data_IF_534288319479
#
_entry.id   IF_534288319479
#
_cell.length_a   1.000
_cell.length_b   1.000
_cell.length_c   1.000
_cell.angle_alpha   90.00
_cell.angle_beta   90.00
_cell.angle_gamma   90.00
#
_symmetry.space_group_name_H-M   'P 1'
#
loop_
_entity.id
_entity.type
_entity.pdbx_description
1 polymer ?
#
# COMPACT_ATOMS: atom_id res chain seq x y z
N UNK A 1 18.62 -0.98 4.40
CA UNK A 1 17.65 -1.37 3.20
C UNK A 1 17.68 -2.39 2.57
N UNK A 2 16.22 -3.84 1.91
CA UNK A 2 16.27 -4.78 2.38
C UNK A 2 17.47 -5.33 1.28
N UNK A 3 18.04 -6.09 1.91
CA UNK A 3 19.15 -6.93 1.50
C UNK A 3 19.13 -8.14 0.45
N UNK A 4 18.30 -8.53 0.60
CA UNK A 4 17.89 -9.89 -0.12
C UNK A 4 17.28 -9.49 -1.94
N UNK A 5 17.90 -9.34 -2.39
CA UNK A 5 17.67 -8.88 -4.06
C UNK A 5 16.44 -9.66 -4.30
N UNK A 6 16.30 -10.76 -4.17
CA UNK A 6 15.13 -11.25 -4.60
C UNK A 6 13.56 -11.30 -4.05
N UNK A 7 13.79 -10.91 -3.03
CA UNK A 7 12.89 -10.75 -2.20
C UNK A 7 12.46 -8.90 -2.47
N UNK A 8 13.57 -7.95 -2.60
CA UNK A 8 13.53 -7.01 -2.98
C UNK A 8 12.50 -6.70 -4.46
N UNK A 9 12.70 -7.58 -5.42
CA UNK A 9 12.29 -7.65 -6.55
C UNK A 9 11.07 -8.07 -6.74
N UNK A 10 10.56 -9.33 -6.08
CA UNK A 10 9.18 -9.96 -5.97
C UNK A 10 8.02 -8.59 -5.10
N UNK A 11 8.74 -7.65 -3.84
CA UNK A 11 8.26 -6.80 -3.45
C UNK A 11 7.80 -6.22 -4.51
N UNK A 12 8.69 -5.41 -5.16
CA UNK A 12 8.40 -4.50 -6.66
C UNK A 12 7.64 -5.07 -7.76
N UNK A 13 7.67 -6.27 -7.93
CA UNK A 13 6.74 -7.11 -8.39
C UNK A 13 5.06 -6.61 -7.92
N UNK A 14 5.59 -7.08 -6.36
CA UNK A 14 3.53 -7.09 -5.88
C UNK A 14 3.23 -5.40 -5.73
N UNK A 15 3.70 -4.60 -5.57
CA UNK A 15 3.65 -3.36 -5.75
C UNK A 15 3.58 -2.91 -6.96
N UNK A 16 3.72 -3.07 -8.11
CA UNK A 16 3.40 -3.10 -9.63
C UNK A 16 2.00 -3.28 -10.05
N UNK A 17 1.83 -4.52 -9.49
CA UNK A 17 0.28 -5.43 -9.35
C UNK A 17 -0.56 -4.63 -8.91
N UNK A 18 -0.65 -3.42 -7.56
CA UNK A 18 -1.31 -2.98 -7.25
C UNK A 18 -1.39 -1.60 -8.11
N UNK A 19 -0.87 -1.14 -8.67
CA UNK A 19 -0.72 -0.02 -9.36
C UNK A 19 -1.88 -0.22 -10.78
N UNK A 20 -1.15 -1.61 -11.80
CA UNK A 20 -1.83 -1.61 -13.20
C UNK A 20 -3.10 -2.24 -12.19
N UNK A 21 -3.57 -2.85 -11.14
CA UNK A 21 -5.28 -2.83 -10.85
C UNK A 21 -5.26 -1.26 -10.41
N UNK A 22 -5.22 -0.65 -9.86
CA UNK A 22 -5.65 0.82 -9.99
C UNK A 22 -5.73 1.10 -11.14
N UNK A 23 -5.15 1.14 -12.22
CA UNK A 23 -5.14 1.93 -13.88
C UNK A 23 -6.56 1.27 -14.36
N UNK A 24 -6.07 0.31 -14.21
CA UNK A 24 -7.42 -0.61 -14.71
C UNK A 24 -8.56 -0.11 -14.26
N UNK A 25 -9.11 -0.12 -12.74
CA UNK A 25 -9.99 0.14 -12.14
C UNK A 25 -10.52 1.92 -12.82
N UNK A 26 -9.17 2.17 -12.93
CA UNK A 26 -9.81 3.80 -12.98
C UNK A 26 -9.65 4.03 -14.98
N UNK A 27 -9.73 3.17 -15.43
CA UNK A 27 -9.67 2.69 -16.97
C UNK A 27 -10.96 3.46 -17.75
N UNK A 28 -10.94 4.65 -18.23
CA UNK A 28 -11.73 5.06 -19.21
C UNK A 28 -12.02 4.43 -20.67
N UNK A 29 -13.25 3.82 -21.31
CA UNK A 29 -13.61 3.79 -22.74
C UNK A 29 -13.87 4.92 -23.58
N UNK A 30 -12.88 5.28 -24.27
CA UNK A 30 -13.04 5.85 -25.67
C UNK A 30 -13.58 5.50 -26.53
N UNK A 31 -14.97 5.80 -26.93
CA UNK A 31 -15.48 5.37 -28.18
C UNK A 31 -15.08 6.08 -29.18
N UNK A 32 -15.36 5.87 -30.69
CA UNK A 32 -15.02 6.73 -31.66
C UNK A 32 -16.30 8.13 -31.48
N UNK A 33 -15.36 9.01 -32.15
CA UNK A 33 -16.54 9.87 -32.34
C UNK A 33 -16.51 11.19 -30.56
N UNK A 34 -15.23 11.07 -29.92
CA UNK A 34 -15.42 11.43 -29.00
C UNK A 34 -15.80 11.31 -27.25
N UNK A 35 -16.65 10.37 -27.56
CA UNK A 35 -17.44 9.99 -26.54
C UNK A 35 -16.77 9.54 -25.69
N UNK A 36 -16.65 9.40 -24.33
CA UNK A 36 -16.65 8.51 -22.84
C UNK A 36 -17.51 8.23 -22.41
N UNK A 37 -17.19 6.36 -22.75
CA UNK A 37 -18.41 5.49 -21.55
C UNK A 37 -17.26 5.68 -20.46
N UNK A 38 -18.13 6.18 -19.21
CA UNK A 38 -17.48 5.59 -17.81
C UNK A 38 -18.09 4.77 -17.58
N UNK A 39 -17.18 3.03 -17.62
CA UNK A 39 -17.65 1.99 -17.13
C UNK A 39 -17.12 2.00 -15.53
N UNK A 40 -17.89 3.33 -14.57
CA UNK A 40 -17.68 3.15 -13.11
C UNK A 40 -17.55 2.44 -12.75
N UNK A 41 -16.48 1.73 -12.70
CA UNK A 41 -16.25 -0.19 -11.38
C UNK A 41 -16.60 0.89 -9.93
N UNK A 42 -17.19 0.09 -9.13
CA UNK A 42 -17.97 0.26 -8.04
C UNK A 42 -16.89 0.77 -7.09
N UNK A 43 -16.79 2.29 -6.54
CA UNK A 43 -15.80 3.20 -6.02
C UNK A 43 -15.01 2.74 -5.06
N UNK A 44 -15.51 1.15 -4.51
CA UNK A 44 -15.49 -0.37 -3.42
C UNK A 44 -14.17 -0.75 -4.03
N UNK A 45 -14.30 -1.02 -4.92
CA UNK A 45 -13.11 -1.41 -5.32
C UNK A 45 -11.20 -1.55 -5.32
N UNK A 46 -11.41 0.04 -4.28
CA UNK A 46 -10.41 0.80 -4.03
C UNK A 46 -10.31 0.01 -2.32
N UNK A 47 -11.12 -0.56 -2.16
CA UNK A 47 -10.88 -0.89 -0.74
C UNK A 47 -9.81 -2.13 -0.65
N UNK A 48 -9.89 -3.19 -1.90
CA UNK A 48 -9.04 -4.15 -2.01
C UNK A 48 -7.49 -3.44 -2.74
N UNK A 49 -7.59 -2.71 -3.17
CA UNK A 49 -6.16 -2.11 -3.48
C UNK A 49 -5.84 -1.30 -2.07
N UNK A 50 -6.26 -0.95 -1.20
CA UNK A 50 -6.15 -0.46 0.54
C UNK A 50 -5.07 -1.54 1.22
N UNK A 51 -6.35 -2.18 0.49
CA UNK A 51 -5.65 -4.30 1.52
C UNK A 51 -4.42 -4.95 1.46
N UNK A 52 -4.35 -4.63 -0.51
CA UNK A 52 -3.23 -4.88 -0.83
C UNK A 52 -2.03 -3.96 -1.07
N UNK A 53 -2.27 -3.01 -0.93
CA UNK A 53 -1.02 -2.14 -0.02
C UNK A 53 -0.45 -2.12 1.25
N UNK A 54 -1.50 -2.30 1.62
CA UNK A 54 -1.08 -2.34 3.08
C UNK A 54 -0.26 -4.00 3.30
N UNK A 55 -0.56 -4.82 2.40
CA UNK A 55 0.00 -6.22 2.49
C UNK A 55 1.98 -5.97 2.03
N UNK A 56 1.67 -5.26 0.82
CA UNK A 56 2.99 -4.43 0.78
C UNK A 56 4.00 -4.27 1.60
N UNK A 57 3.53 -3.37 2.14
CA UNK A 57 4.02 -2.14 3.57
C UNK A 57 4.40 -3.24 4.79
N UNK A 58 3.75 -4.35 5.22
CA UNK A 58 3.63 -5.47 6.06
C UNK A 58 5.04 -6.58 5.40
N UNK A 59 4.39 -7.00 4.38
CA UNK A 59 6.30 -7.62 3.69
C UNK A 59 7.20 -7.02 3.79
N UNK A 60 7.37 -5.69 3.43
CA UNK A 60 8.81 -4.62 3.36
C UNK A 60 9.30 -4.67 5.21
N UNK A 61 8.36 -4.71 5.77
CA UNK A 61 8.80 -4.72 7.44
C UNK A 61 9.19 -5.75 8.17
N UNK A 62 8.43 -6.90 7.44
CA UNK A 62 8.76 -8.23 7.77
C UNK A 62 9.96 -8.64 7.32
N UNK A 63 10.29 -7.87 6.20
CA UNK A 63 11.76 -8.74 5.66
C UNK A 63 12.63 -7.62 6.32
N UNK A 64 12.42 -6.32 6.64
CA UNK A 64 13.77 -5.61 7.50
C UNK A 64 13.48 -6.40 8.73
N UNK A 65 12.18 -6.79 9.75
CA UNK A 65 12.77 -7.89 10.76
C UNK A 65 13.16 -8.94 10.84
N UNK A 66 13.51 -9.65 9.80
CA UNK A 66 14.27 -10.75 9.16
C UNK A 66 15.41 -10.54 9.00
N UNK A 67 15.67 -9.52 8.17
CA UNK A 67 17.08 -8.75 8.53
C UNK A 67 17.80 -7.99 9.46
N UNK A 68 17.27 -8.03 10.69
CA UNK A 68 17.26 -7.25 11.67
C UNK A 68 17.89 -6.04 12.13
N UNK A 69 17.34 -5.24 10.68
CA UNK A 69 17.42 -4.29 10.79
C UNK A 69 16.02 -3.12 11.55
N UNK A 70 15.22 -3.69 11.79
CA UNK A 70 14.26 -3.40 12.66
C UNK A 70 14.03 -3.95 14.34
N UNK A 71 13.52 -3.80 15.21
CA UNK A 71 13.27 -5.16 16.21
C UNK A 71 12.08 -6.18 16.08
N UNK A 72 12.14 -7.55 15.92
CA UNK A 72 11.61 -8.44 15.80
C UNK A 72 10.89 -8.80 17.82
N UNK A 73 9.75 -8.47 17.50
CA UNK A 73 9.16 -9.04 18.95
C UNK A 73 7.37 -9.13 18.33
N UNK A 74 7.12 -8.82 17.37
CA UNK A 74 5.18 -9.10 17.10
C UNK A 74 5.75 -8.20 15.26
N UNK A 75 4.56 -9.47 14.77
CA UNK A 75 4.71 -9.14 13.28
C UNK A 75 2.83 -8.79 12.72
N UNK A 76 2.49 -8.00 13.99
CA UNK A 76 1.30 -7.15 13.91
C UNK A 76 2.14 -5.49 13.22
N UNK A 77 1.46 -5.55 12.13
CA UNK A 77 1.73 -4.57 10.97
C UNK A 77 1.80 -2.71 11.56
N UNK A 78 1.08 -2.47 12.86
CA UNK A 78 1.04 -1.36 13.71
C UNK A 78 2.20 -1.40 14.48
N UNK A 79 2.45 -2.67 14.83
CA UNK A 79 3.86 -2.62 16.00
C UNK A 79 5.24 -2.50 15.30
N UNK A 80 5.02 -3.13 13.63
CA UNK A 80 6.16 -2.98 12.61
C UNK A 80 6.49 -1.70 12.54
N UNK A 81 5.41 -1.24 12.59
CA UNK A 81 5.41 0.57 11.47
C UNK A 81 6.06 1.43 12.90
N UNK A 82 5.44 1.30 14.14
CA UNK A 82 6.09 2.07 15.64
C UNK A 82 7.43 1.59 15.62
N UNK A 83 7.98 0.53 15.48
CA UNK A 83 9.14 0.31 15.94
C UNK A 83 10.52 0.62 14.90
N UNK A 84 10.21 0.28 13.55
CA UNK A 84 10.73 1.03 12.37
C UNK A 84 11.06 2.44 12.48
N UNK A 85 10.25 3.03 12.96
CA UNK A 85 10.16 4.64 13.02
C UNK A 85 11.73 4.83 13.93
N UNK A 86 12.35 3.89 14.58
CA UNK A 86 14.32 3.97 15.02
C UNK A 86 14.81 3.63 13.91
N UNK A 87 14.66 3.26 12.68
CA UNK A 87 15.96 2.86 11.58
C UNK A 87 15.32 3.45 11.05
N UNK A 88 13.83 3.93 10.23
CA UNK A 88 13.60 4.35 8.87
C UNK A 88 12.77 5.78 8.95
N UNK A 89 13.64 6.52 7.75
CA UNK A 89 12.82 7.92 7.90
C UNK A 89 11.53 7.76 7.19
N UNK A 90 10.12 7.76 7.62
CA UNK A 90 9.53 8.55 7.55
C UNK A 90 8.97 9.24 6.76
N UNK A 91 8.43 9.48 5.54
CA UNK A 91 7.88 10.75 5.30
C UNK A 91 6.30 11.33 5.78
N UNK A 92 5.57 10.04 5.99
CA UNK A 92 3.86 10.74 6.13
C UNK A 92 3.65 9.24 7.05
N UNK A 93 4.16 9.00 8.51
CA UNK A 93 3.73 8.01 9.47
C UNK A 93 2.52 8.41 9.66
N UNK A 94 2.12 9.35 9.98
CA UNK A 94 0.34 9.99 10.26
C UNK A 94 -0.20 9.73 9.72
N UNK A 95 -0.03 9.94 7.94
CA UNK A 95 -1.07 9.49 6.86
C UNK A 95 -1.14 8.09 6.71
N UNK A 96 -0.04 7.34 7.37
CA UNK A 96 0.02 5.90 6.81
C UNK A 96 -0.40 5.17 8.43
N UNK A 97 -0.75 5.57 9.56
CA UNK A 97 -1.11 4.97 10.62
C UNK A 97 -2.62 5.21 10.25
N UNK A 98 -2.91 6.12 9.90
CA UNK A 98 -4.83 6.14 10.02
C UNK A 98 -4.94 5.46 8.94
N UNK A 99 -4.66 5.44 7.38
CA UNK A 99 -4.60 4.36 7.08
C UNK A 99 -4.32 2.85 7.39
N UNK A 100 -3.96 2.34 8.39
CA UNK A 100 -3.61 0.98 8.91
C UNK A 100 -4.63 1.02 9.73
N UNK A 101 -5.20 2.11 10.45
CA UNK A 101 -7.13 1.80 10.88
C UNK A 101 -8.04 1.65 10.14
N UNK A 102 -7.75 2.96 8.94
CA UNK A 102 -9.07 2.50 8.37
C UNK A 102 -8.79 1.07 7.48
N UNK A 103 -7.97 0.78 7.35
CA UNK A 103 -7.74 -0.74 6.75
C UNK A 103 -8.36 -1.91 7.81
N UNK A 104 -7.96 -1.93 9.03
CA UNK A 104 -8.34 -2.54 9.89
C UNK A 104 -9.81 -2.74 9.81
N UNK A 105 -10.37 -1.31 10.09
CA UNK A 105 -12.03 -1.20 10.07
C UNK A 105 -12.74 -2.04 9.16
N UNK A 106 -11.87 -1.63 7.95
CA UNK A 106 -12.70 -1.98 6.57
C UNK A 106 -12.78 -4.19 7.01
N UNK A 107 -11.24 -4.75 7.02
CA UNK A 107 -10.97 -6.15 7.36
C UNK A 107 -11.66 -6.60 8.46
N UNK A 108 -11.78 -5.95 9.30
CA UNK A 108 -13.03 -6.55 10.76
C UNK A 108 -14.35 -6.01 11.19
N UNK A 109 -13.85 -4.64 11.16
CA UNK A 109 -15.95 -3.98 11.02
C UNK A 109 -16.51 -3.69 9.83
N UNK A 110 -15.90 -4.24 7.94
CA UNK A 110 -16.62 -3.90 7.23
C UNK A 110 -16.92 -2.55 6.96
N UNK A 111 -16.32 -1.39 6.98
CA UNK A 111 -16.17 -0.38 7.22
C UNK A 111 -15.77 0.01 6.40
N UNK A 112 -16.52 0.40 4.90
CA UNK A 112 -15.68 1.01 3.43
C UNK A 112 -15.23 2.49 4.18
N UNK A 113 -13.95 2.29 3.05
CA UNK A 113 -12.99 3.62 3.20
C UNK A 113 -13.19 4.19 1.54
N UNK A 114 -13.55 5.41 1.45
CA UNK A 114 -13.94 6.47 0.50
C UNK A 114 -12.70 6.27 -0.53
N UNK A 115 -12.71 6.04 -1.87
CA UNK A 115 -11.80 6.24 -2.80
C UNK A 115 -10.48 6.97 -2.85
N UNK A 116 -11.21 8.32 -2.69
CA UNK A 116 -10.11 9.26 -2.32
C UNK A 116 -9.36 9.62 -1.40
N UNK A 117 -9.90 8.82 -0.21
CA UNK A 117 -8.68 8.46 1.27
C UNK A 117 -8.06 7.01 0.72
N UNK A 118 -8.74 5.99 0.24
CA UNK A 118 -8.03 4.94 -0.44
C UNK A 118 -6.60 5.27 -0.78
N UNK A 119 -6.72 6.52 -1.82
CA UNK A 119 -5.95 6.34 -2.97
C UNK A 119 -4.86 7.16 -2.44
N UNK A 120 -5.33 8.77 -1.31
CA UNK A 120 -4.57 9.16 -0.59
C UNK A 120 -3.63 8.22 0.07
N UNK A 121 -3.96 6.85 1.15
CA UNK A 121 -3.17 5.82 1.59
C UNK A 121 -1.60 5.14 0.70
N UNK A 122 -2.43 4.72 -0.08
CA UNK A 122 -1.92 4.06 -1.23
C UNK A 122 -0.69 5.22 -2.16
N UNK A 123 -0.94 6.15 -2.50
CA UNK A 123 -0.20 6.92 -2.71
C UNK A 123 1.03 7.00 -1.62
N UNK A 124 0.58 7.56 -0.33
CA UNK A 124 1.78 7.77 1.02
C UNK A 124 2.64 6.58 0.83
N UNK A 125 1.78 5.32 0.72
CA UNK A 125 2.69 4.19 0.77
C UNK A 125 4.03 4.12 -0.59
N UNK A 126 3.51 4.58 -1.90
CA UNK A 126 4.22 4.66 -2.76
C UNK A 126 5.22 4.98 -2.21
N UNK A 127 5.49 6.31 -1.65
CA UNK A 127 6.43 7.62 -1.70
C UNK A 127 7.47 6.91 -0.15
N UNK A 128 7.01 6.24 0.60
CA UNK A 128 7.29 5.05 1.34
C UNK A 128 8.83 4.44 0.84
N UNK A 129 7.66 3.35 0.46
CA UNK A 129 8.81 2.72 -0.78
C UNK A 129 9.38 3.21 -1.38
N UNK A 130 9.53 4.40 -2.47
CA UNK A 130 10.62 5.01 -3.21
C UNK A 130 11.61 5.39 -2.23
N UNK A 131 10.91 6.33 -0.93
CA UNK A 131 11.88 6.72 -0.47
C UNK A 131 12.57 5.57 -0.17
N UNK A 132 12.82 4.54 0.99
CA UNK A 132 13.29 3.50 1.10
C UNK A 132 13.64 2.50 -0.23
N UNK A 133 13.94 3.25 -1.20
CA UNK A 133 14.23 2.60 -2.77
C UNK A 133 13.89 1.24 -3.00
N UNK A 134 12.97 0.55 -2.23
CA UNK A 134 12.49 -0.68 -2.28
C UNK A 134 11.84 -0.70 -3.75
N UNK A 135 11.20 -0.28 -4.27
CA UNK A 135 11.06 0.30 -5.81
C UNK A 135 11.28 1.53 -6.09
#
# INVERSE_FOLDING_TARGET
MIRDKKIKRTIGQDWAVVRELESRISSKLYLAGGMIMYEDRPEESYNLLLILAYSVLGQVLSQLQNEEVIAKKSDKLGYMMKVSKITLTWQDYNTLDKGREARNDLAHGAILVEKNDCLKYINAIEVELKAWEVI
#
